data_IF_393880137547
#
_entry.id   IF_393880137547
#
_cell.length_a   1.000
_cell.length_b   1.000
_cell.length_c   1.000
_cell.angle_alpha   90.00
_cell.angle_beta   90.00
_cell.angle_gamma   90.00
#
_symmetry.space_group_name_H-M   'P 1'
#
loop_
_entity.id
_entity.type
_entity.pdbx_description
1 polymer ?
#
# COMPACT_ATOMS: atom_id res chain seq x y z
N UNK A 1 -13.47 -8.55 2.39
CA UNK A 1 -12.52 -9.87 2.24
C UNK A 1 -11.88 -9.47 0.86
N UNK A 2 -10.96 -8.35 1.31
CA UNK A 2 -10.09 -7.78 -0.43
C UNK A 2 -9.71 -9.03 -1.06
N UNK A 3 -9.85 -9.14 -2.39
CA UNK A 3 -9.59 -9.94 -3.56
C UNK A 3 -7.58 -9.39 -3.83
N UNK A 4 -7.35 -10.19 -2.84
CA UNK A 4 -5.40 -9.72 -3.87
C UNK A 4 -5.65 -10.10 -5.29
N UNK A 5 -5.58 -9.02 -6.52
CA UNK A 5 -5.46 -9.30 -7.47
C UNK A 5 -3.92 -8.98 -7.99
N UNK A 6 -3.40 -10.25 -8.06
CA UNK A 6 -1.81 -10.59 -8.46
C UNK A 6 -1.59 -10.06 -10.08
N UNK A 7 -1.24 -9.62 -10.98
CA UNK A 7 -1.04 -9.74 -12.32
C UNK A 7 0.17 -10.20 -12.57
N UNK A 8 0.06 -10.86 -13.88
CA UNK A 8 1.35 -11.51 -14.83
C UNK A 8 2.36 -10.64 -14.88
N UNK A 9 3.54 -11.26 -14.99
CA UNK A 9 4.76 -10.31 -15.35
C UNK A 9 4.55 -10.17 -17.09
N UNK A 10 5.00 -8.32 -17.56
CA UNK A 10 5.02 -8.27 -18.20
C UNK A 10 6.62 -7.98 -19.04
N UNK A 11 6.12 -8.63 -20.70
CA UNK A 11 7.23 -8.87 -21.09
C UNK A 11 7.86 -7.62 -21.97
N UNK A 12 9.21 -7.60 -21.93
CA UNK A 12 10.12 -6.36 -22.41
C UNK A 12 9.67 -6.14 -23.22
N UNK A 13 9.10 -6.27 -24.15
CA UNK A 13 8.99 -5.85 -26.00
C UNK A 13 7.41 -5.37 -26.08
N UNK A 14 6.97 -5.80 -25.18
CA UNK A 14 5.38 -5.18 -24.82
C UNK A 14 5.61 -3.64 -23.99
N UNK A 15 6.67 -3.72 -22.99
CA UNK A 15 6.81 -2.46 -22.23
C UNK A 15 7.46 -1.39 -22.99
N UNK A 16 8.07 -1.76 -24.24
CA UNK A 16 9.08 -0.69 -24.83
C UNK A 16 8.60 -0.06 -26.17
N UNK A 17 7.49 -0.87 -26.28
CA UNK A 17 6.48 -0.27 -27.65
C UNK A 17 5.53 0.80 -26.90
N UNK A 18 5.30 0.74 -25.86
CA UNK A 18 4.79 1.99 -24.72
C UNK A 18 5.29 3.24 -25.04
N UNK A 19 4.52 4.54 -24.94
CA UNK A 19 4.93 5.62 -25.08
C UNK A 19 5.90 5.39 -23.82
N UNK A 20 7.14 6.29 -23.90
CA UNK A 20 8.15 6.80 -22.76
C UNK A 20 8.81 5.30 -22.21
N UNK A 21 8.18 4.23 -22.74
CA UNK A 21 8.68 2.95 -21.67
C UNK A 21 7.87 3.08 -20.53
N UNK A 22 6.84 3.97 -20.35
CA UNK A 22 6.55 4.63 -18.98
C UNK A 22 6.09 3.04 -17.90
N UNK A 23 6.53 3.19 -16.96
CA UNK A 23 5.95 2.06 -16.14
C UNK A 23 4.49 2.49 -15.07
N UNK A 24 4.47 3.79 -15.42
CA UNK A 24 2.91 3.92 -15.38
C UNK A 24 2.13 2.90 -15.91
N UNK A 25 2.28 1.57 -15.31
CA UNK A 25 0.78 0.79 -15.22
C UNK A 25 -0.10 1.00 -14.09
N UNK A 26 -0.37 2.31 -15.09
CA UNK A 26 -2.36 2.56 -14.44
C UNK A 26 -3.14 1.17 -13.22
N UNK A 27 -3.26 1.32 -12.17
CA UNK A 27 -3.77 0.30 -11.75
C UNK A 27 -4.59 0.76 -10.76
N UNK A 28 -5.27 1.59 -11.46
CA UNK A 28 -6.71 1.59 -10.50
C UNK A 28 -7.52 2.89 -11.50
N UNK A 29 -7.94 1.97 -12.88
CA UNK A 29 -9.26 2.11 -13.25
C UNK A 29 -10.56 1.65 -12.50
N UNK A 30 -11.01 1.86 -10.87
CA UNK A 30 -11.70 0.97 -10.18
C UNK A 30 -12.96 1.84 -11.09
N UNK A 31 -14.18 1.50 -10.43
CA UNK A 31 -15.35 1.98 -10.77
C UNK A 31 -15.87 2.60 -9.76
N UNK A 32 -15.49 2.32 -8.40
CA UNK A 32 -14.84 3.20 -7.49
C UNK A 32 -14.04 4.39 -7.37
N UNK A 33 -14.36 5.07 -8.55
CA UNK A 33 -14.61 6.80 -8.83
C UNK A 33 -15.32 7.25 -7.81
N UNK A 34 -16.25 6.57 -7.18
CA UNK A 34 -16.69 7.35 -5.79
C UNK A 34 -16.15 7.23 -4.90
N UNK A 35 -15.47 6.45 -4.31
CA UNK A 35 -14.67 6.76 -2.69
C UNK A 35 -13.76 7.25 -3.24
N UNK A 36 -12.62 7.47 -4.11
CA UNK A 36 -11.92 8.31 -4.30
C UNK A 36 -11.85 9.83 -3.81
N UNK A 37 -13.39 10.39 -4.10
CA UNK A 37 -13.76 11.24 -3.17
C UNK A 37 -13.82 11.79 -2.26
N UNK A 38 -13.92 10.17 -1.19
CA UNK A 38 -14.12 10.44 -0.42
C UNK A 38 -13.18 9.89 1.04
N UNK A 39 -11.62 9.63 0.16
CA UNK A 39 -10.51 9.50 1.05
C UNK A 39 -10.04 10.63 2.00
N UNK A 40 -10.26 9.61 3.41
CA UNK A 40 -9.90 11.02 4.08
C UNK A 40 -8.54 11.98 4.42
N UNK A 41 -8.27 13.21 4.84
CA UNK A 41 -7.77 13.95 4.49
C UNK A 41 -5.98 13.35 4.51
N UNK A 42 -5.09 13.37 4.04
CA UNK A 42 -3.67 12.66 4.26
C UNK A 42 -3.35 12.57 5.61
N UNK A 43 -3.68 13.66 6.33
CA UNK A 43 -3.00 13.82 7.27
C UNK A 43 -3.98 12.57 8.34
N UNK A 44 -4.92 12.64 8.02
CA UNK A 44 -6.12 11.53 9.11
C UNK A 44 -4.96 10.01 8.97
N UNK A 45 -5.09 9.61 7.99
CA UNK A 45 -4.63 8.33 7.19
C UNK A 45 -3.19 8.44 8.16
N UNK A 46 -2.25 9.41 7.42
CA UNK A 46 -0.75 9.47 8.61
C UNK A 46 -0.62 9.13 9.79
N UNK A 47 -2.14 9.78 10.45
CA UNK A 47 -1.84 10.18 12.08
C UNK A 47 -2.62 8.24 12.36
N UNK A 48 -3.11 7.39 12.05
CA UNK A 48 -3.89 6.01 12.20
C UNK A 48 -2.36 4.91 11.83
N UNK A 49 -1.85 5.50 10.88
CA UNK A 49 -0.59 4.62 10.11
C UNK A 49 0.71 4.69 11.12
N UNK A 50 0.76 6.32 11.87
CA UNK A 50 1.83 6.29 13.35
C UNK A 50 1.41 5.61 14.77
N UNK A 51 -0.29 5.85 14.84
CA UNK A 51 -0.53 5.18 16.20
C UNK A 51 -0.22 3.85 15.70
N UNK A 52 -0.61 3.08 15.05
CA UNK A 52 -0.30 1.53 14.27
C UNK A 52 0.50 1.00 14.68
N UNK A 53 2.11 2.03 14.59
CA UNK A 53 2.90 1.98 14.18
C UNK A 53 3.47 2.10 15.64
N UNK A 54 3.24 2.96 16.32
CA UNK A 54 3.92 3.07 17.70
C UNK A 54 3.15 1.97 18.96
N UNK A 55 1.84 0.99 18.47
CA UNK A 55 1.33 0.02 18.81
C UNK A 55 1.99 -1.65 18.83
N UNK A 56 2.50 -0.95 17.75
CA UNK A 56 3.59 -2.62 17.72
C UNK A 56 4.69 -2.02 17.83
N UNK A 57 5.56 -1.09 17.97
CA UNK A 57 6.68 -0.97 18.34
C UNK A 57 6.72 -1.31 19.79
N UNK A 58 5.68 -0.16 20.57
CA UNK A 58 5.49 -1.13 22.52
C UNK A 58 4.87 -2.59 22.13
N UNK A 59 4.59 -3.35 21.46
CA UNK A 59 4.31 -4.97 21.95
C UNK A 59 5.74 -5.42 21.61
N UNK A 60 6.45 -4.88 20.90
CA UNK A 60 7.95 -5.49 20.27
C UNK A 60 8.77 -5.12 21.54
N UNK A 61 8.46 -4.13 22.20
CA UNK A 61 9.29 -3.84 23.60
C UNK A 61 9.03 -4.62 24.46
N UNK A 62 8.00 -5.05 25.01
CA UNK A 62 7.53 -5.92 25.88
C UNK A 62 8.13 -7.57 25.65
N UNK A 63 7.71 -8.02 24.24
CA UNK A 63 8.32 -9.26 23.90
C UNK A 63 9.50 -9.15 23.87
N UNK A 64 10.35 -7.80 23.75
CA UNK A 64 12.00 -8.12 24.02
C UNK A 64 12.15 -8.03 25.13
N UNK A 65 11.79 -7.48 26.25
CA UNK A 65 12.01 -7.17 27.63
C UNK A 65 11.81 -8.39 28.55
N UNK A 66 10.56 -9.47 27.78
CA UNK A 66 10.53 -10.87 28.22
C UNK A 66 11.58 -11.65 27.77
N UNK A 67 12.16 -11.80 26.58
CA UNK A 67 13.24 -12.41 26.30
C UNK A 67 14.45 -12.35 27.39
N UNK A 68 14.36 -11.16 27.50
CA UNK A 68 16.12 -10.35 28.58
C UNK A 68 16.35 -11.10 29.98
N UNK A 69 14.82 -11.80 30.69
CA UNK A 69 14.60 -11.85 32.06
C UNK A 69 14.94 -13.24 32.11
#
# INVERSE_FOLDING_TARGET
MGAFIWRPTIDYEDLVSRDKASLDIFWLRDESLEDAENLPALALILQEIMEDLEGALAQLREMAGDLGG
#
